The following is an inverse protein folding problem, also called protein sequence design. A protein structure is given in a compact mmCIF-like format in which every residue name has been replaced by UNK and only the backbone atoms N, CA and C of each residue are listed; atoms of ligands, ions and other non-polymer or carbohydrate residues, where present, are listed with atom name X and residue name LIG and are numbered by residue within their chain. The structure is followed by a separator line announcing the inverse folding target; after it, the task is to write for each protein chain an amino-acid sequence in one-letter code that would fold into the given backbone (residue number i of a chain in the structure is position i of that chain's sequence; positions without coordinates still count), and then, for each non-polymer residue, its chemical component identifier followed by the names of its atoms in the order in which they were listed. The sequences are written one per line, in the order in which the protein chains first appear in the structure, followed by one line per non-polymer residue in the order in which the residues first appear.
data_IF_911110113316
#
_entry.id   IF_911110113316
#
_cell.length_a   1.000
_cell.length_b   1.000
_cell.length_c   1.000
_cell.angle_alpha   90.00
_cell.angle_beta   90.00
_cell.angle_gamma   90.00
#
_symmetry.space_group_name_H-M   'P 1'
#
loop_
_entity.id
_entity.type
_entity.pdbx_description
1 polymer ?
#
# COMPACT_ATOMS: atom_id res chain seq x y z
N UNK A 1 45.48 33.67 -49.47
CA UNK A 1 44.91 32.75 -48.15
C UNK A 1 43.22 33.61 -48.08
N UNK A 2 42.36 33.27 -48.12
CA UNK A 2 41.03 33.23 -47.86
C UNK A 2 40.55 33.35 -46.70
N UNK A 3 40.42 34.48 -46.30
CA UNK A 3 39.86 33.91 -44.32
C UNK A 3 38.78 33.44 -44.48
N UNK A 4 38.91 32.25 -43.99
CA UNK A 4 37.32 31.79 -43.57
C UNK A 4 36.65 32.51 -42.59
N UNK A 5 36.08 33.78 -42.95
CA UNK A 5 34.96 34.07 -42.81
C UNK A 5 33.65 33.32 -42.10
N UNK A 6 33.68 32.52 -41.09
CA UNK A 6 32.65 31.99 -40.74
C UNK A 6 31.55 33.14 -40.55
N UNK A 7 30.63 32.67 -41.54
CA UNK A 7 28.97 33.93 -41.12
C UNK A 7 28.76 33.63 -39.99
N UNK A 8 28.48 35.06 -39.40
CA UNK A 8 28.67 35.06 -37.82
C UNK A 8 26.62 35.16 -37.51
N UNK A 9 26.34 33.75 -37.79
CA UNK A 9 25.02 33.30 -37.57
C UNK A 9 25.05 33.32 -36.42
N UNK A 10 23.35 33.68 -35.87
CA UNK A 10 22.93 33.15 -34.57
C UNK A 10 23.37 31.95 -34.04
N UNK A 11 23.33 31.15 -34.91
CA UNK A 11 23.73 29.81 -34.40
C UNK A 11 25.05 29.55 -33.83
N UNK A 12 26.13 30.22 -34.63
CA UNK A 12 27.34 30.32 -34.24
C UNK A 12 27.45 30.92 -32.94
N UNK A 13 26.67 32.01 -32.84
CA UNK A 13 26.81 33.00 -31.31
C UNK A 13 26.11 32.17 -30.52
N UNK A 14 25.04 31.57 -30.66
CA UNK A 14 24.24 30.35 -29.46
C UNK A 14 25.35 29.45 -29.30
N UNK A 15 26.50 28.51 -29.96
CA UNK A 15 26.73 28.22 -29.47
C UNK A 15 28.63 28.41 -28.88
N UNK A 16 29.00 29.71 -29.02
CA UNK A 16 30.15 30.06 -28.38
C UNK A 16 29.56 30.55 -26.87
N UNK A 17 28.53 31.36 -26.79
CA UNK A 17 27.49 31.39 -25.56
C UNK A 17 27.53 30.43 -24.85
N UNK A 18 27.17 29.49 -25.07
CA UNK A 18 26.95 28.24 -24.42
C UNK A 18 28.05 27.27 -24.17
N UNK A 19 29.51 27.37 -25.48
CA UNK A 19 30.89 27.17 -24.52
C UNK A 19 31.21 28.05 -23.29
N UNK A 20 31.12 29.39 -23.32
CA UNK A 20 31.48 30.34 -22.32
C UNK A 20 30.77 29.79 -21.09
N UNK A 21 29.28 29.50 -21.02
CA UNK A 21 28.59 28.87 -20.01
C UNK A 21 28.92 27.67 -19.36
N UNK A 22 29.70 26.69 -20.25
CA UNK A 22 30.30 25.49 -19.70
C UNK A 22 31.23 25.87 -18.69
N UNK A 23 32.32 26.40 -19.81
CA UNK A 23 33.51 26.73 -19.10
C UNK A 23 33.44 27.36 -18.01
N UNK A 24 32.66 28.43 -17.27
CA UNK A 24 32.61 29.12 -16.47
C UNK A 24 31.61 28.88 -15.33
N UNK A 25 31.00 27.53 -15.95
CA UNK A 25 30.70 26.34 -14.24
C UNK A 25 31.10 25.45 -14.38
N UNK A 26 32.05 25.05 -14.90
CA UNK A 26 33.48 24.11 -14.23
C UNK A 26 34.46 24.59 -13.62
N UNK A 27 34.65 25.82 -13.75
CA UNK A 27 35.70 27.00 -13.13
C UNK A 27 35.08 26.92 -11.75
N UNK A 28 33.90 27.19 -11.62
CA UNK A 28 33.34 27.75 -10.47
C UNK A 28 32.83 26.27 -9.65
N UNK A 29 32.75 25.18 -10.62
CA UNK A 29 32.64 23.89 -9.74
C UNK A 29 33.45 23.58 -8.85
N UNK A 30 35.33 23.39 -9.63
CA UNK A 30 36.22 23.44 -9.41
C UNK A 30 36.88 24.44 -8.09
N UNK A 31 36.56 25.80 -8.43
CA UNK A 31 36.47 26.87 -7.22
C UNK A 31 36.02 26.28 -6.07
N UNK A 32 34.61 25.98 -6.19
CA UNK A 32 34.02 25.40 -4.92
C UNK A 32 34.25 24.40 -4.32
N UNK A 33 34.86 23.39 -5.27
CA UNK A 33 35.86 21.99 -4.51
C UNK A 33 36.59 22.68 -3.62
N UNK A 34 37.81 23.28 -4.35
CA UNK A 34 38.85 23.72 -3.36
C UNK A 34 38.28 24.61 -2.62
N UNK A 35 37.47 25.47 -2.07
CA UNK A 35 37.48 26.26 -0.82
C UNK A 35 36.93 25.43 0.07
N UNK A 36 35.74 24.31 -0.73
CA UNK A 36 35.80 23.31 0.44
C UNK A 36 36.67 22.56 0.77
N UNK A 37 37.89 22.40 0.56
CA UNK A 37 39.15 21.46 0.66
C UNK A 37 39.49 22.52 1.59
N UNK A 38 39.89 23.40 1.68
CA UNK A 38 40.52 24.95 2.63
C UNK A 38 39.55 24.82 3.72
N UNK A 39 38.16 24.69 3.49
CA UNK A 39 37.01 25.23 4.72
C UNK A 39 37.53 23.81 5.73
N UNK A 40 37.74 22.39 5.41
CA UNK A 40 38.04 21.48 6.09
C UNK A 40 39.05 21.88 6.75
N UNK A 41 40.45 22.15 6.14
CA UNK A 41 40.84 22.00 6.37
C UNK A 41 41.32 23.38 7.71
N UNK A 42 40.57 24.52 7.34
CA UNK A 42 40.53 25.20 8.52
C UNK A 42 39.54 25.18 9.24
N UNK A 43 38.75 23.85 9.60
CA UNK A 43 37.44 23.81 10.44
C UNK A 43 38.93 22.88 11.42
N UNK A 44 39.47 21.98 11.18
CA UNK A 44 40.36 20.79 11.63
C UNK A 44 41.48 21.48 12.95
N UNK A 45 41.81 22.79 12.21
CA UNK A 45 43.20 23.90 13.06
C UNK A 45 42.49 24.81 14.10
N UNK A 46 40.91 24.73 14.76
CA UNK A 46 40.39 25.46 15.01
C UNK A 46 39.45 25.08 16.34
N UNK A 47 39.46 25.34 17.70
CA UNK A 47 39.01 24.92 18.51
C UNK A 47 37.50 24.99 18.68
N UNK A 48 36.91 24.13 19.12
CA UNK A 48 35.27 23.67 19.34
C UNK A 48 34.31 25.22 19.71
N UNK A 49 33.64 25.62 18.80
CA UNK A 49 32.78 26.63 19.11
C UNK A 49 33.12 27.71 18.64
N UNK A 50 34.41 28.00 17.96
CA UNK A 50 34.44 28.94 17.30
C UNK A 50 34.65 29.00 15.57
N UNK A 51 33.91 27.84 15.22
CA UNK A 51 34.14 27.91 13.89
C UNK A 51 32.54 28.80 13.22
N UNK A 52 32.03 29.17 13.62
CA UNK A 52 30.58 29.77 12.86
C UNK A 52 31.14 31.50 13.22
N UNK A 53 31.95 31.79 14.02
CA UNK A 53 32.85 33.25 14.28
C UNK A 53 33.73 33.49 13.19
N UNK A 54 34.62 32.31 13.41
CA UNK A 54 35.52 32.42 12.10
C UNK A 54 35.27 32.39 10.76
N UNK A 55 34.07 32.15 10.66
CA UNK A 55 33.38 31.78 9.31
C UNK A 55 32.87 32.97 9.04
N UNK A 56 32.42 33.76 9.32
CA UNK A 56 31.65 35.27 9.33
C UNK A 56 32.99 36.12 9.82
N UNK A 57 33.88 36.54 10.61
CA UNK A 57 34.70 37.58 9.94
C UNK A 57 35.94 37.37 8.91
N UNK A 58 36.48 36.04 8.79
CA UNK A 58 37.85 35.52 8.00
C UNK A 58 37.08 35.29 6.61
N UNK A 59 36.39 34.83 5.75
CA UNK A 59 35.32 34.32 4.79
C UNK A 59 34.38 34.62 4.31
N UNK A 60 33.40 35.47 5.56
CA UNK A 60 32.04 36.03 4.82
C UNK A 60 31.11 35.23 4.98
N UNK A 61 31.26 34.40 5.45
CA UNK A 61 30.39 32.74 5.13
C UNK A 61 29.19 32.52 6.19
N UNK A 62 28.07 32.44 5.97
CA UNK A 62 27.28 31.55 6.56
C UNK A 62 27.82 30.43 6.64
N UNK A 63 27.35 29.51 8.11
CA UNK A 63 27.40 27.77 8.34
C UNK A 63 27.05 26.86 7.32
N UNK A 64 25.77 27.06 6.92
CA UNK A 64 25.32 26.93 5.97
C UNK A 64 25.75 26.40 4.57
N UNK A 65 26.76 27.51 4.04
CA UNK A 65 27.06 27.89 2.72
C UNK A 65 28.67 26.84 3.21
N UNK A 66 29.22 27.06 3.74
CA UNK A 66 30.52 26.55 4.68
C UNK A 66 30.21 24.79 4.68
N UNK A 67 29.54 24.25 4.91
CA UNK A 67 28.92 22.88 5.31
C UNK A 67 29.03 22.69 3.56
N UNK A 68 28.02 23.18 2.55
CA UNK A 68 28.03 22.44 1.22
C UNK A 68 29.19 22.54 0.56
N UNK A 69 29.77 23.29 0.78
CA UNK A 69 31.32 23.48 -0.09
C UNK A 69 32.07 22.33 0.49
N UNK A 70 31.89 22.28 1.78
CA UNK A 70 32.68 21.11 2.71
C UNK A 70 32.44 19.30 1.61
N UNK A 71 31.01 19.22 2.05
CA UNK A 71 30.28 18.65 1.40
C UNK A 71 31.02 18.07 -0.27
N UNK A 72 30.65 19.21 -1.00
CA UNK A 72 31.45 19.00 -2.40
C UNK A 72 32.80 18.56 -2.78
N UNK A 73 33.46 18.89 -1.55
CA UNK A 73 34.92 18.48 -1.72
C UNK A 73 34.87 16.78 -1.00
N UNK A 74 34.44 16.71 0.02
CA UNK A 74 33.92 15.22 0.63
C UNK A 74 33.44 14.56 -0.56
N UNK A 75 32.71 14.42 -1.64
CA UNK A 75 31.60 13.73 -2.46
C UNK A 75 32.67 13.78 -4.25
N UNK A 76 33.31 14.93 -4.34
CA UNK A 76 33.59 15.34 -5.94
C UNK A 76 34.54 15.17 -5.33
N UNK A 77 35.84 15.95 -4.75
CA UNK A 77 36.70 16.64 -4.38
C UNK A 77 37.84 15.82 -4.65
N UNK A 78 38.05 13.93 -4.85
CA UNK A 78 38.87 12.97 -4.63
C UNK A 78 38.47 12.70 -6.26
N UNK A 79 37.28 12.77 -6.78
CA UNK A 79 37.26 12.17 -8.25
C UNK A 79 37.50 13.47 -9.61
N UNK A 80 37.69 14.67 -9.21
CA UNK A 80 38.27 15.94 -9.45
C UNK A 80 39.51 15.98 -9.61
N UNK A 81 39.96 15.72 -8.41
CA UNK A 81 41.44 15.70 -8.80
C UNK A 81 42.34 14.85 -9.10
N UNK A 82 41.96 13.62 -9.18
CA UNK A 82 42.97 12.23 -9.35
C UNK A 82 43.10 13.01 -10.80
N UNK A 83 44.28 12.57 -11.52
CA UNK A 83 45.31 13.13 -12.31
C UNK A 83 44.74 12.53 -13.61
N UNK A 84 44.87 13.36 -15.03
CA UNK A 84 44.20 12.64 -16.01
C UNK A 84 45.49 11.79 -16.50
N UNK A 85 46.67 11.60 -15.89
CA UNK A 85 47.69 11.29 -16.55
C UNK A 85 47.90 9.71 -15.43
N UNK A 86 46.91 8.82 -14.59
CA UNK A 86 46.23 8.01 -14.18
C UNK A 86 46.42 6.86 -15.08
N UNK A 87 46.50 5.74 -14.95
CA UNK A 87 46.07 4.78 -16.07
C UNK A 87 44.50 4.36 -15.72
N UNK A 88 43.62 5.59 -15.49
CA UNK A 88 42.03 5.44 -15.51
C UNK A 88 41.81 5.16 -16.68
N UNK A 89 40.77 4.13 -16.33
CA UNK A 89 39.93 3.72 -17.48
C UNK A 89 39.22 4.93 -18.34
N UNK A 90 39.44 4.79 -19.50
CA UNK A 90 38.35 6.14 -20.47
C UNK A 90 37.07 6.08 -20.62
N UNK A 91 36.43 4.81 -19.54
CA UNK A 91 34.92 4.92 -19.06
C UNK A 91 35.30 5.74 -17.46
N UNK A 92 35.90 6.81 -17.23
CA UNK A 92 35.60 7.35 -16.02
C UNK A 92 35.04 9.01 -16.22
N UNK A 93 33.72 8.77 -16.50
CA UNK A 93 32.76 10.04 -16.59
C UNK A 93 31.88 9.43 -15.38
N UNK A 94 31.86 10.99 -13.90
CA UNK A 94 30.67 11.12 -14.64
C UNK A 94 30.65 12.79 -13.73
N UNK A 95 31.28 13.09 -13.02
CA UNK A 95 31.65 14.80 -12.81
C UNK A 95 32.13 15.71 -13.59
N UNK A 96 32.85 15.15 -14.51
CA UNK A 96 33.95 15.95 -15.36
C UNK A 96 33.14 17.18 -16.43
N UNK A 97 31.75 16.95 -16.12
CA UNK A 97 31.16 17.82 -17.40
C UNK A 97 29.78 18.63 -16.18
N UNK A 98 29.62 18.54 -14.69
CA UNK A 98 29.26 19.30 -13.92
C UNK A 98 29.10 20.11 -13.68
N UNK A 99 28.09 21.14 -13.28
CA UNK A 99 27.68 22.42 -13.30
C UNK A 99 27.98 22.66 -11.71
N UNK A 100 28.51 23.93 -11.05
CA UNK A 100 28.27 23.92 -9.58
C UNK A 100 26.63 23.59 -9.38
N UNK A 101 25.84 23.97 -10.08
CA UNK A 101 24.17 23.97 -9.57
C UNK A 101 23.70 22.69 -9.30
N UNK A 102 24.34 21.98 -10.54
CA UNK A 102 24.05 19.97 -11.08
C UNK A 102 24.43 19.56 -9.98
N UNK A 103 25.49 19.88 -9.51
CA UNK A 103 26.98 19.03 -8.33
C UNK A 103 25.88 19.02 -6.98
N UNK A 104 25.21 20.09 -6.68
CA UNK A 104 24.47 20.79 -5.14
C UNK A 104 23.59 20.09 -5.37
N UNK A 105 22.80 19.53 -6.27
CA UNK A 105 21.62 19.30 -6.62
C UNK A 105 21.54 17.77 -6.59
N UNK A 106 22.65 17.30 -6.96
CA UNK A 106 23.03 15.47 -7.12
C UNK A 106 23.72 15.19 -5.34
N UNK A 107 24.05 16.17 -4.53
CA UNK A 107 24.09 15.58 -3.10
C UNK A 107 23.26 15.20 -2.10
N UNK A 108 21.92 16.01 -3.02
CA UNK A 108 20.66 15.29 -2.49
C UNK A 108 19.96 13.48 -3.12
N UNK A 109 21.02 13.08 -3.93
CA UNK A 109 21.37 11.19 -4.23
C UNK A 109 22.01 11.04 -3.45
N UNK A 110 21.42 9.34 -2.67
CA UNK A 110 22.91 8.76 -2.45
C UNK A 110 23.86 8.71 -3.09
N UNK A 111 25.46 8.51 -2.53
CA UNK A 111 26.23 8.05 -3.31
C UNK A 111 26.38 7.29 -4.57
N UNK A 112 26.25 6.05 -3.57
CA UNK A 112 25.53 4.31 -4.13
C UNK A 112 24.79 4.76 -5.18
N UNK A 113 24.20 5.51 -6.00
CA UNK A 113 23.22 5.55 -6.42
C UNK A 113 23.30 6.93 -7.66
N UNK A 114 24.29 7.66 -7.26
CA UNK A 114 24.35 8.93 -7.91
C UNK A 114 25.18 8.60 -9.50
N UNK A 115 25.82 7.41 -9.46
CA UNK A 115 26.61 7.11 -10.34
C UNK A 115 25.35 6.75 -12.00
N UNK A 116 24.70 5.92 -11.27
CA UNK A 116 23.85 5.44 -12.17
C UNK A 116 22.29 6.51 -12.53
N UNK A 117 22.02 7.54 -11.18
CA UNK A 117 21.19 8.42 -12.17
C UNK A 117 21.69 9.38 -12.79
N UNK A 118 22.83 9.51 -13.07
CA UNK A 118 23.62 10.10 -14.50
C UNK A 118 23.50 9.41 -15.25
N UNK A 119 23.92 8.12 -15.18
CA UNK A 119 23.80 7.24 -16.60
C UNK A 119 23.41 7.33 -17.28
N UNK A 120 21.65 7.01 -16.37
CA UNK A 120 20.23 7.17 -16.76
C UNK A 120 19.39 8.38 -17.51
N UNK A 121 20.03 9.31 -16.75
CA UNK A 121 19.57 10.50 -17.14
C UNK A 121 20.94 11.87 -17.30
N UNK A 122 20.68 12.17 -18.68
CA UNK A 122 21.78 12.67 -19.47
C UNK A 122 21.75 14.79 -18.60
N UNK A 123 22.61 14.71 -17.56
CA UNK A 123 22.51 15.29 -16.78
C UNK A 123 23.52 16.52 -17.22
N UNK A 124 24.59 16.23 -17.68
CA UNK A 124 24.83 17.59 -18.33
C UNK A 124 24.26 18.05 -19.14
N UNK A 125 23.00 17.93 -19.97
CA UNK A 125 22.28 18.76 -21.04
C UNK A 125 20.56 19.30 -19.90
N UNK A 126 20.65 18.84 -18.87
CA UNK A 126 20.03 19.00 -18.04
C UNK A 126 20.11 20.34 -17.70
N UNK A 127 19.05 21.47 -17.64
CA UNK A 127 18.85 22.34 -16.88
C UNK A 127 18.75 22.01 -15.60
N UNK A 128 19.24 23.22 -14.93
CA UNK A 128 18.87 23.38 -13.08
C UNK A 128 17.33 22.95 -12.90
N UNK A 129 16.42 23.01 -13.46
CA UNK A 129 15.14 22.97 -13.07
C UNK A 129 14.59 21.27 -13.68
N UNK A 130 15.22 20.61 -14.20
CA UNK A 130 14.93 19.71 -15.05
C UNK A 130 15.65 18.96 -14.22
N UNK A 131 16.53 18.90 -13.77
CA UNK A 131 17.49 18.09 -12.42
C UNK A 131 16.50 18.17 -11.47
N UNK A 132 16.29 19.30 -11.20
CA UNK A 132 15.62 19.20 -9.88
C UNK A 132 13.81 18.22 -9.52
N UNK A 133 14.14 18.63 -10.95
CA UNK A 133 12.16 17.68 -11.15
C UNK A 133 12.79 16.26 -11.31
N UNK A 134 13.85 16.05 -12.07
CA UNK A 134 13.57 14.18 -12.33
C UNK A 134 14.59 13.97 -10.44
N UNK A 135 14.97 14.44 -9.99
CA UNK A 135 15.40 14.11 -8.80
C UNK A 135 14.28 14.32 -7.39
N UNK A 136 13.27 14.72 -7.83
CA UNK A 136 11.44 15.21 -6.91
C UNK A 136 10.86 13.92 -7.26
N UNK A 137 11.21 13.70 -9.12
CA UNK A 137 10.26 12.27 -9.57
C UNK A 137 10.56 11.44 -8.92
N UNK A 138 12.09 11.08 -8.96
CA UNK A 138 12.56 9.80 -8.58
C UNK A 138 11.85 9.59 -7.17
N UNK A 139 12.70 10.80 -5.89
CA UNK A 139 11.83 10.56 -4.42
C UNK A 139 10.40 10.19 -4.29
N UNK A 140 9.65 11.09 -5.21
CA UNK A 140 8.46 10.30 -4.87
C UNK A 140 8.34 9.40 -5.30
N UNK A 141 8.49 8.80 -6.58
CA UNK A 141 8.78 7.08 -6.74
C UNK A 141 9.27 5.89 -5.91
N UNK A 142 10.08 6.51 -4.88
CA UNK A 142 11.14 5.56 -3.78
C UNK A 142 10.27 5.23 -2.71
N UNK A 143 9.45 6.86 -2.62
CA UNK A 143 8.13 6.85 -1.96
C UNK A 143 6.67 5.94 -1.86
N UNK A 144 6.71 6.52 -3.13
CA UNK A 144 5.13 5.39 -3.61
C UNK A 144 5.70 3.82 -3.63
N UNK A 145 6.81 3.53 -4.08
CA UNK A 145 7.16 2.09 -4.06
C UNK A 145 6.77 1.39 -2.38
N UNK A 146 7.55 2.42 -1.62
CA UNK A 146 7.36 2.00 -0.29
C UNK A 146 6.39 1.82 0.30
N UNK A 147 5.08 2.99 0.33
CA UNK A 147 4.30 2.72 0.49
C UNK A 147 3.35 1.56 0.62
N UNK A 148 3.30 1.67 -0.99
CA UNK A 148 2.68 0.20 -1.69
C UNK A 148 3.07 -1.10 -1.44
N UNK A 149 4.87 -0.71 -1.09
CA UNK A 149 5.49 -2.27 -0.28
C UNK A 149 4.30 -2.41 1.08
N UNK A 150 4.63 -1.49 1.64
CA UNK A 150 4.26 -1.70 3.14
C UNK A 150 2.43 -1.72 2.83
N UNK A 151 1.67 -1.57 2.42
CA UNK A 151 0.19 -1.83 1.84
C UNK A 151 0.04 -3.66 1.49
N UNK A 152 1.20 -4.15 0.57
CA UNK A 152 1.21 -5.23 0.51
C UNK A 152 1.40 -6.09 1.75
N UNK A 153 2.38 -5.64 2.10
CA UNK A 153 3.22 -6.41 3.96
C UNK A 153 1.90 -6.73 4.60
N UNK A 154 1.01 -5.62 4.87
CA UNK A 154 0.06 -5.37 5.49
C UNK A 154 -1.41 -6.38 5.13
N UNK A 155 -1.54 -6.52 3.84
CA UNK A 155 -2.25 -7.39 3.12
C UNK A 155 -2.49 -8.87 3.05
N UNK A 156 -1.04 -8.90 2.95
CA UNK A 156 -0.64 -10.59 3.17
C UNK A 156 -0.26 -11.30 4.18
N UNK A 157 -0.20 -10.37 5.41
CA UNK A 157 -0.50 -10.46 6.74
C UNK A 157 -2.50 -11.09 6.54
N UNK A 158 -3.48 -9.58 6.89
CA UNK A 158 -4.43 -10.14 6.70
C UNK A 158 -4.93 -11.20 6.04
N UNK A 159 -4.14 -11.65 4.65
CA UNK A 159 -4.80 -12.79 4.30
C UNK A 159 -4.55 -14.31 5.06
N UNK A 160 -3.07 -13.88 5.27
CA UNK A 160 -2.22 -15.38 6.12
C UNK A 160 -3.88 -15.43 7.53
N UNK A 161 -3.92 -14.17 8.63
CA UNK A 161 -5.16 -14.33 8.86
C UNK A 161 -6.33 -15.27 8.80
N UNK A 162 -7.00 -14.61 7.37
CA UNK A 162 -8.23 -14.94 6.78
C UNK A 162 -8.12 -16.63 6.47
N UNK A 163 -6.69 -16.96 6.03
CA UNK A 163 -6.79 -18.41 5.75
C UNK A 163 -6.64 -19.22 6.96
N UNK A 164 -5.93 -19.08 8.07
CA UNK A 164 -6.27 -19.48 9.40
C UNK A 164 -7.61 -19.58 9.58
N UNK A 165 -8.33 -18.98 9.75
CA UNK A 165 -9.98 -18.44 10.26
C UNK A 165 -10.16 -19.56 9.34
N UNK A 166 -10.56 -19.05 7.86
CA UNK A 166 -11.04 -20.54 6.43
C UNK A 166 -10.85 -22.01 7.29
N UNK A 167 -9.58 -22.05 7.70
CA UNK A 167 -8.97 -23.25 7.59
C UNK A 167 -10.10 -24.25 9.30
N UNK A 168 -10.34 -22.89 9.81
CA UNK A 168 -10.95 -23.48 11.51
C UNK A 168 -12.19 -23.83 11.16
N UNK A 169 -12.65 -22.66 10.11
CA UNK A 169 -14.14 -23.27 9.98
C UNK A 169 -14.69 -24.35 9.34
N UNK A 170 -13.22 -24.87 8.21
CA UNK A 170 -13.74 -26.20 7.58
C UNK A 170 -13.63 -27.05 8.43
N UNK A 171 -12.51 -27.15 9.51
CA UNK A 171 -12.65 -28.39 10.39
C UNK A 171 -13.53 -28.07 11.48
N UNK A 172 -13.96 -26.97 11.89
CA UNK A 172 -15.45 -27.10 12.71
C UNK A 172 -16.60 -28.06 11.86
N UNK A 173 -16.77 -27.87 10.67
CA UNK A 173 -17.50 -27.91 9.76
C UNK A 173 -17.66 -29.44 9.64
N UNK A 174 -16.42 -30.02 9.48
CA UNK A 174 -16.27 -31.48 9.19
C UNK A 174 -16.85 -32.24 10.13
N UNK A 175 -16.03 -31.94 11.85
CA UNK A 175 -16.27 -32.21 13.19
C UNK A 175 -17.69 -32.73 13.21
N UNK A 176 -18.54 -30.93 13.16
CA UNK A 176 -20.11 -31.34 12.95
C UNK A 176 -20.73 -32.30 11.86
N UNK A 177 -20.04 -32.34 10.78
CA UNK A 177 -20.62 -33.43 10.05
C UNK A 177 -20.46 -35.11 10.37
N UNK A 178 -19.34 -35.00 11.37
CA UNK A 178 -19.09 -36.21 11.62
C UNK A 178 -20.06 -36.63 12.86
N UNK A 179 -19.93 -35.79 13.67
CA UNK A 179 -20.86 -35.98 14.79
C UNK A 179 -22.40 -36.34 14.44
N UNK A 180 -22.82 -35.30 13.63
CA UNK A 180 -24.33 -35.50 12.70
C UNK A 180 -24.60 -36.74 12.16
N UNK A 181 -23.27 -37.26 11.25
CA UNK A 181 -23.88 -39.13 10.95
C UNK A 181 -23.72 -40.11 11.72
N UNK A 182 -23.15 -39.79 13.16
CA UNK A 182 -23.35 -40.70 13.92
C UNK A 182 -24.20 -40.61 14.98
N UNK A 183 -24.88 -39.66 15.10
CA UNK A 183 -26.44 -39.75 15.56
C UNK A 183 -26.93 -39.99 14.44
N UNK A 184 -27.46 -39.81 13.50
CA UNK A 184 -27.91 -40.32 12.25
C UNK A 184 -28.15 -42.12 12.43
N UNK A 185 -26.80 -42.51 12.48
CA UNK A 185 -27.00 -44.19 12.87
C UNK A 185 -27.05 -44.43 14.03
N UNK A 186 -27.28 -44.36 15.39
CA UNK A 186 -27.29 -44.09 16.60
C UNK A 186 -28.82 -44.60 16.20
N UNK A 187 -29.78 -43.21 15.63
CA UNK A 187 -31.14 -43.20 15.37
C UNK A 187 -31.38 -44.54 14.79
N UNK A 188 -30.89 -44.70 13.51
CA UNK A 188 -31.21 -45.99 12.72
C UNK A 188 -31.17 -47.54 14.15
N UNK A 189 -30.34 -47.31 14.39
CA UNK A 189 -29.75 -48.53 15.11
C UNK A 189 -31.08 -48.89 16.31
N UNK A 190 -31.47 -47.36 17.13
CA UNK A 190 -32.68 -47.64 18.01
C UNK A 190 -33.78 -48.20 17.23
N UNK A 191 -33.89 -47.36 15.79
CA UNK A 191 -35.06 -47.99 15.20
C UNK A 191 -34.64 -49.08 14.60
N UNK A 192 -34.09 -49.91 14.60
CA UNK A 192 -34.18 -51.43 14.47
C UNK A 192 -34.21 -52.38 15.63
N UNK A 193 -33.69 -51.85 16.73
CA UNK A 193 -34.29 -52.42 17.76
C UNK A 193 -35.73 -52.38 18.42
N UNK A 194 -36.36 -51.42 17.73
CA UNK A 194 -37.64 -50.82 17.87
C UNK A 194 -38.25 -52.29 17.05
N UNK A 195 -37.83 -52.29 15.67
CA UNK A 195 -38.69 -53.29 15.17
C UNK A 195 -38.19 -54.72 15.72
N UNK A 196 -36.80 -55.20 16.16
CA UNK A 196 -36.87 -56.13 16.82
C UNK A 196 -37.63 -56.61 18.18
N UNK A 197 -37.61 -55.86 18.68
CA UNK A 197 -38.14 -55.33 20.31
C UNK A 197 -40.10 -55.54 20.30
N UNK A 198 -40.30 -55.54 18.90
CA UNK A 198 -41.72 -55.45 18.38
C UNK A 198 -42.09 -56.82 17.84
N UNK A 199 -41.26 -58.06 17.48
CA UNK A 199 -40.93 -59.41 16.69
C UNK A 199 -40.64 -60.46 17.90
N UNK A 200 -39.96 -59.65 18.97
CA UNK A 200 -39.92 -60.56 19.99
C UNK A 200 -40.85 -60.09 20.91
N UNK A 201 -42.41 -61.10 21.38
CA UNK A 201 -43.36 -60.19 22.37
C UNK A 201 -42.61 -60.27 23.62
N UNK A 202 -42.85 -58.92 24.20
CA UNK A 202 -42.91 -58.89 25.67
C UNK A 202 -43.83 -57.15 26.23
N UNK A 203 -44.00 -57.76 27.70
CA UNK A 203 -44.56 -56.90 28.30
C UNK A 203 -45.19 -55.51 28.05
N UNK A 204 -46.16 -55.05 27.82
CA UNK A 204 -46.53 -53.50 27.51
C UNK A 204 -45.55 -52.67 28.36
N UNK A 205 -44.65 -52.48 29.36
CA UNK A 205 -43.93 -51.46 30.04
C UNK A 205 -42.63 -51.22 29.55
N UNK A 206 -42.23 -52.31 28.88
CA UNK A 206 -40.90 -51.96 28.44
C UNK A 206 -40.79 -51.19 27.01
N UNK A 207 -41.96 -51.47 25.99
CA UNK A 207 -41.92 -50.90 25.42
C UNK A 207 -42.82 -49.27 25.23
N UNK A 208 -43.41 -48.90 26.08
CA UNK A 208 -43.77 -47.69 26.46
C UNK A 208 -42.76 -46.54 27.04
N UNK A 209 -41.81 -47.67 27.86
CA UNK A 209 -40.53 -46.30 28.52
C UNK A 209 -39.42 -46.23 27.20
N UNK A 210 -39.22 -46.98 26.53
CA UNK A 210 -38.19 -47.35 25.19
C UNK A 210 -39.00 -45.92 24.14
N UNK A 211 -40.69 -45.86 24.04
CA UNK A 211 -41.66 -44.86 23.07
C UNK A 211 -41.42 -43.63 23.48
N UNK A 212 -41.00 -43.29 24.78
CA UNK A 212 -40.82 -42.00 25.74
C UNK A 212 -39.79 -41.81 25.18
N UNK A 213 -38.32 -42.33 25.66
CA UNK A 213 -37.03 -41.93 25.02
C UNK A 213 -36.76 -41.60 23.91
N UNK A 214 -37.54 -42.77 23.01
CA UNK A 214 -37.81 -41.72 21.89
C UNK A 214 -38.01 -40.68 21.26
N UNK A 215 -39.31 -40.17 21.64
CA UNK A 215 -39.84 -39.59 21.63
C UNK A 215 -38.98 -38.04 22.06
N UNK A 216 -38.41 -38.40 22.99
CA UNK A 216 -37.50 -37.44 24.00
C UNK A 216 -36.27 -37.27 22.72
N UNK A 217 -35.71 -38.48 22.22
CA UNK A 217 -34.37 -37.80 21.31
C UNK A 217 -34.90 -37.42 20.51
N UNK A 218 -36.22 -38.11 19.64
CA UNK A 218 -36.45 -37.12 18.50
C UNK A 218 -37.08 -35.52 18.58
N UNK A 219 -37.27 -34.88 19.70
CA UNK A 219 -37.77 -33.95 19.90
C UNK A 219 -36.62 -32.94 20.36
N UNK A 220 -35.49 -33.63 21.09
CA UNK A 220 -34.08 -32.87 21.12
C UNK A 220 -33.55 -33.04 19.81
N UNK A 221 -33.43 -34.11 19.40
CA UNK A 221 -32.84 -33.80 17.55
C UNK A 221 -33.84 -32.73 17.29
N UNK A 222 -34.70 -32.38 16.81
CA UNK A 222 -35.49 -31.31 16.11
C UNK A 222 -35.26 -29.99 16.60
N UNK A 223 -35.47 -30.16 18.11
CA UNK A 223 -35.19 -28.40 18.64
C UNK A 223 -33.65 -28.12 18.07
N UNK A 224 -32.91 -28.64 18.42
CA UNK A 224 -31.22 -29.04 17.91
C UNK A 224 -31.08 -28.17 16.34
N UNK A 225 -32.24 -28.85 15.58
CA UNK A 225 -31.88 -28.39 13.96
C UNK A 225 -32.60 -27.08 13.94
N UNK A 226 -33.81 -26.70 14.51
CA UNK A 226 -34.30 -25.46 14.40
C UNK A 226 -33.87 -24.38 14.99
N UNK A 227 -32.98 -24.87 16.42
CA UNK A 227 -32.17 -24.00 17.03
C UNK A 227 -30.64 -23.56 15.87
N UNK A 228 -30.17 -24.73 15.47
CA UNK A 228 -28.89 -24.31 14.19
C UNK A 228 -29.54 -23.46 13.04
N UNK A 229 -30.67 -24.01 12.77
CA UNK A 229 -31.34 -23.15 11.47
C UNK A 229 -31.23 -21.46 11.84
N UNK A 230 -32.13 -21.15 12.55
CA UNK A 230 -31.74 -19.62 13.51
C UNK A 230 -30.66 -19.17 13.66
N UNK A 231 -29.84 -19.72 14.38
CA UNK A 231 -28.27 -19.30 14.43
C UNK A 231 -27.79 -18.89 13.02
N UNK A 232 -27.64 -19.76 12.38
CA UNK A 232 -27.43 -19.47 10.73
C UNK A 232 -28.02 -18.38 10.19
N UNK A 233 -29.44 -18.65 10.17
CA UNK A 233 -30.29 -17.09 9.63
C UNK A 233 -29.96 -15.76 10.60
N UNK A 234 -29.54 -15.98 11.78
CA UNK A 234 -28.82 -14.76 12.64
C UNK A 234 -27.64 -13.96 11.85
N UNK A 235 -26.73 -15.13 11.77
CA UNK A 235 -25.59 -14.50 11.55
C UNK A 235 -25.27 -14.14 10.37
N UNK A 236 -26.51 -14.73 9.39
CA UNK A 236 -26.18 -13.78 8.15
C UNK A 236 -27.04 -13.04 7.62
N UNK A 237 -28.26 -12.75 8.83
CA UNK A 237 -28.43 -11.32 8.49
C UNK A 237 -27.75 -10.13 9.23
N UNK A 238 -27.19 -10.56 10.18
CA UNK A 238 -26.04 -9.41 11.01
C UNK A 238 -25.02 -9.34 9.76
N UNK A 239 -24.24 -10.15 9.52
CA UNK A 239 -23.31 -10.20 8.31
C UNK A 239 -23.75 -9.09 6.96
N UNK A 240 -24.76 -9.28 6.17
CA UNK A 240 -25.73 -9.16 5.06
C UNK A 240 -25.82 -7.72 5.69
N UNK A 241 -26.46 -7.20 6.96
CA UNK A 241 -26.99 -5.23 7.24
C UNK A 241 -25.10 -5.09 7.68
N UNK A 242 -24.27 -5.56 8.25
CA UNK A 242 -22.79 -4.83 8.12
C UNK A 242 -22.25 -4.73 6.83
N UNK A 243 -21.94 -5.18 6.37
CA UNK A 243 -21.52 -4.93 4.89
C UNK A 243 -22.87 -3.68 4.02
N UNK A 244 -23.63 -4.34 3.98
CA UNK A 244 -24.54 -2.75 3.39
C UNK A 244 -24.07 -1.82 4.25
N UNK A 245 -24.09 -1.42 5.69
CA UNK A 245 -23.48 -0.36 6.33
C UNK A 245 -21.79 0.31 5.83
N UNK A 246 -21.16 -0.99 5.60
CA UNK A 246 -19.89 -0.42 5.41
C UNK A 246 -20.08 0.12 3.60
N UNK A 247 -20.83 -0.30 3.06
CA UNK A 247 -21.13 0.26 1.94
C UNK A 247 -21.78 1.60 1.68
N UNK A 248 -22.62 1.85 2.53
CA UNK A 248 -23.04 3.40 2.89
C UNK A 248 -21.94 4.31 3.17
N UNK A 249 -20.91 3.67 4.27
CA UNK A 249 -19.92 4.15 4.91
C UNK A 249 -19.35 4.96 3.72
N UNK A 250 -18.84 3.56 2.73
CA UNK A 250 -17.79 3.84 1.56
C UNK A 250 -18.44 4.81 0.52
N UNK A 251 -20.08 5.01 -0.01
CA UNK A 251 -20.42 6.03 -0.58
C UNK A 251 -20.50 7.10 -0.54
N UNK A 252 -20.57 7.51 1.38
CA UNK A 252 -20.93 9.02 1.64
C UNK A 252 -19.63 9.75 0.90
N UNK A 253 -18.25 8.76 0.70
CA UNK A 253 -17.33 9.92 0.68
C UNK A 253 -17.51 10.17 -0.93
N UNK A 254 -17.91 9.30 -1.50
CA UNK A 254 -18.19 9.53 -3.62
C UNK A 254 -19.49 10.49 -3.67
N UNK A 255 -20.52 10.02 -2.85
CA UNK A 255 -22.08 10.30 -3.42
C UNK A 255 -22.75 10.44 -2.34
N UNK A 256 -22.95 11.22 -1.27
CA UNK A 256 -23.79 11.55 -0.44
C UNK A 256 -25.42 11.60 -0.43
N UNK A 257 -25.67 12.13 -1.70
CA UNK A 257 -27.35 12.02 -2.15
C UNK A 257 -27.46 10.56 -2.40
N UNK A 258 -27.08 9.78 -3.19
CA UNK A 258 -27.25 8.35 -3.57
C UNK A 258 -26.88 7.38 -1.87
N UNK A 259 -26.02 7.91 -1.47
CA UNK A 259 -25.72 7.29 -0.10
C UNK A 259 -27.49 6.90 0.66
N UNK A 260 -27.71 8.49 0.69
CA UNK A 260 -28.92 9.19 1.51
C UNK A 260 -30.21 8.53 1.14
N UNK A 261 -30.35 8.06 -0.57
CA UNK A 261 -31.43 7.08 -0.97
C UNK A 261 -31.41 5.81 -0.18
N UNK A 262 -30.16 5.21 -0.27
CA UNK A 262 -29.97 4.20 0.04
C UNK A 262 -30.14 3.61 1.10
N UNK A 263 -29.65 4.53 2.45
CA UNK A 263 -30.27 4.11 3.73
C UNK A 263 -31.67 4.64 3.87
N UNK A 264 -32.37 5.60 3.02
CA UNK A 264 -33.75 5.42 3.56
C UNK A 264 -34.66 4.34 3.14
N UNK A 265 -33.91 4.23 2.38
CA UNK A 265 -34.47 2.76 1.35
C UNK A 265 -34.31 1.18 2.46
N UNK A 266 -33.12 1.20 2.80
CA UNK A 266 -32.68 0.22 3.98
C UNK A 266 -33.58 0.15 5.10
N UNK A 267 -33.58 1.25 5.37
CA UNK A 267 -34.26 1.66 6.85
C UNK A 267 -35.89 1.37 6.85
N UNK A 268 -36.57 1.19 5.27
CA UNK A 268 -38.04 1.17 5.55
C UNK A 268 -38.11 -0.46 5.08
N UNK A 269 -36.78 -1.24 4.94
CA UNK A 269 -37.01 -2.03 4.35
C UNK A 269 -36.61 -2.97 6.01
N UNK A 270 -35.55 -2.91 7.13
CA UNK A 270 -35.99 -2.82 8.62
C UNK A 270 -37.07 -2.39 9.40
N UNK A 271 -37.68 -1.98 8.96
CA UNK A 271 -38.99 -1.45 9.92
C UNK A 271 -40.21 -2.38 9.17
N UNK A 272 -40.18 -2.68 7.98
CA UNK A 272 -40.80 -3.93 7.47
C UNK A 272 -40.73 -5.26 8.20
N UNK A 273 -39.23 -5.47 7.98
CA UNK A 273 -39.00 -6.71 8.89
C UNK A 273 -39.34 -6.75 10.26
N UNK A 274 -39.18 -5.37 11.31
CA UNK A 274 -39.56 -5.39 12.15
C UNK A 274 -41.48 -5.52 12.65
N UNK A 275 -41.85 -4.89 11.75
CA UNK A 275 -43.42 -4.97 11.48
C UNK A 275 -43.54 -6.68 11.32
N UNK A 276 -43.37 -7.15 10.57
CA UNK A 276 -43.78 -8.72 10.55
C UNK A 276 -43.46 -9.47 11.02
N UNK A 277 -42.00 -9.41 12.18
CA UNK A 277 -42.32 -9.80 13.47
C UNK A 277 -42.64 -10.13 14.72
N UNK A 278 -43.83 -8.93 14.54
CA UNK A 278 -44.24 -8.58 15.64
C UNK A 278 -45.65 -9.27 15.58
N UNK A 279 -46.12 -9.74 14.37
CA UNK A 279 -47.59 -10.01 14.08
C UNK A 279 -47.07 -12.11 13.85
N UNK A 280 -47.89 -13.02 14.60
CA UNK A 280 -47.93 -14.38 14.77
C UNK A 280 -48.97 -15.34 14.08
N UNK A 281 -49.11 -16.34 12.80
CA UNK A 281 -48.01 -16.33 12.59
C UNK A 281 -47.30 -15.26 11.34
N UNK A 282 -45.92 -14.99 10.99
CA UNK A 282 -45.71 -14.02 10.19
C UNK A 282 -46.13 -14.35 8.31
N UNK A 283 -46.94 -13.50 8.19
CA UNK A 283 -47.60 -13.14 6.58
C UNK A 283 -46.17 -12.46 5.80
N UNK A 284 -45.69 -13.76 5.40
CA UNK A 284 -44.77 -13.54 4.32
C UNK A 284 -45.61 -12.87 3.07
N UNK A 285 -45.37 -11.47 2.27
CA UNK A 285 -45.57 -10.34 1.58
C UNK A 285 -44.21 -9.88 1.19
N UNK A 286 -43.78 -10.56 -0.25
CA UNK A 286 -42.54 -10.40 -0.90
C UNK A 286 -42.85 -8.02 -1.64
N UNK A 287 -42.76 -7.13 -0.75
CA UNK A 287 -42.53 -6.13 -1.30
C UNK A 287 -41.35 -5.65 -2.08
N UNK A 288 -41.07 -6.87 -2.97
CA UNK A 288 -39.33 -6.44 -3.63
C UNK A 288 -40.55 -5.76 -5.09
N UNK A 289 -41.07 -4.37 -5.32
CA UNK A 289 -41.21 -3.89 -6.94
C UNK A 289 -39.76 -3.80 -7.14
N UNK A 290 -38.84 -4.76 -7.51
CA UNK A 290 -37.17 -4.57 -9.13
C UNK A 290 -38.49 -3.43 -9.81
N UNK A 291 -37.73 -2.17 -9.64
CA UNK A 291 -37.77 -1.47 -10.78
C UNK A 291 -37.24 -1.79 -11.72
N UNK A 292 -37.71 -2.50 -12.74
CA UNK A 292 -37.11 -2.39 -14.00
C UNK A 292 -37.13 -1.53 -14.95
N UNK A 293 -36.13 -0.48 -14.64
CA UNK A 293 -36.24 0.59 -15.53
C UNK A 293 -35.60 -0.17 -17.13
N UNK A 294 -36.42 -0.26 -17.95
CA UNK A 294 -36.21 -0.67 -19.22
C UNK A 294 -35.32 0.36 -19.76
N UNK A 295 -34.38 -0.43 -20.13
CA UNK A 295 -33.37 0.07 -21.33
C UNK A 295 -34.07 -0.29 -23.06
N UNK A 296 -35.26 0.57 -22.78
CA UNK A 296 -35.47 0.81 -24.36
C UNK A 296 -34.24 1.30 -25.54
N UNK A 297 -34.40 0.69 -26.04
CA UNK A 297 -33.67 0.83 -27.53
C UNK A 297 -33.59 2.90 -28.30
N UNK A 298 -32.49 3.16 -28.48
CA UNK A 298 -32.50 3.58 -29.54
C UNK A 298 -31.02 3.62 -29.83
#
# INVERSE_FOLDING_TARGET
MSGLITDRTPLVIAAEINTIRHQAGKILLTSAIEIGRRLKEAKDLLPHGEWGKWLKKSVSYSQRTADKLMQLWEEYGTKLLASPDSDGNPNSPPVANLSYSQALILLGIPEEEREEFIAEHDVENMTRVELQQAVKDRDQAIQEKKDIQQDLDLKSSELAQLTIQTRSLEQQLNDYKVKYSAEQEKVTLKQKELEAAKEEVPSARKIAELEKMLKAAETKSSVMTAEAQFTIHRDNMIKAYDELLKMLTALDRTDSEMKEKYRETASTIVENMAKTLKVWPPVIRTNLSINTTQSKRS
#
